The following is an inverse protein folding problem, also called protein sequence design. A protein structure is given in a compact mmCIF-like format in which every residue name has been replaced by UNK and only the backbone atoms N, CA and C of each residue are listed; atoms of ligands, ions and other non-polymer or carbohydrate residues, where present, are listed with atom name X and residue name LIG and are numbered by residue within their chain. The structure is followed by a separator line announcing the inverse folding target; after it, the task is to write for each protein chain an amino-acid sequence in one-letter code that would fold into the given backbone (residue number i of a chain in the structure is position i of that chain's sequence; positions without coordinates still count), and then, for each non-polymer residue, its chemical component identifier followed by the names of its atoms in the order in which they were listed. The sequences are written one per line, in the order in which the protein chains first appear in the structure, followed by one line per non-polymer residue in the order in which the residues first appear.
data_IF_827300578967
#
_entry.id   IF_827300578967
#
_cell.length_a   1.000
_cell.length_b   1.000
_cell.length_c   1.000
_cell.angle_alpha   90.00
_cell.angle_beta   90.00
_cell.angle_gamma   90.00
#
_symmetry.space_group_name_H-M   'P 1'
#
loop_
_entity.id
_entity.type
_entity.pdbx_description
1 polymer ?
#
# COMPACT_ATOMS: atom_id res chain seq x y z
N UNK A 1 -20.10 26.07 34.35
CA UNK A 1 -20.57 25.04 34.32
C UNK A 1 -18.77 25.02 32.57
N UNK A 2 -18.08 24.44 33.28
CA UNK A 2 -16.63 25.03 32.82
C UNK A 2 -16.68 24.18 31.23
N UNK A 3 -16.45 24.29 30.27
CA UNK A 3 -16.07 23.50 29.01
C UNK A 3 -14.74 23.13 28.90
N UNK A 4 -14.63 22.10 29.15
CA UNK A 4 -13.76 21.22 28.74
C UNK A 4 -12.81 21.49 27.74
N UNK A 5 -11.63 21.65 27.94
CA UNK A 5 -10.49 22.45 26.42
C UNK A 5 -10.19 21.10 26.51
N UNK A 6 -10.23 19.59 25.19
CA UNK A 6 -9.34 19.04 25.34
C UNK A 6 -7.49 19.24 24.61
N UNK A 7 -7.13 20.06 24.95
CA UNK A 7 -5.77 20.77 24.69
C UNK A 7 -4.53 20.55 25.38
N UNK A 8 -4.35 19.63 26.37
CA UNK A 8 -3.85 19.17 27.29
C UNK A 8 -2.90 17.83 27.45
N UNK A 9 -3.32 17.82 26.06
CA UNK A 9 -2.27 16.31 26.01
C UNK A 9 -0.85 16.69 25.50
N UNK A 10 -0.31 16.62 26.85
CA UNK A 10 1.30 16.92 27.49
C UNK A 10 2.13 16.58 26.65
N UNK A 11 2.37 18.08 26.42
CA UNK A 11 3.86 18.66 24.85
C UNK A 11 4.73 18.60 25.46
N UNK A 12 5.11 17.23 26.10
CA UNK A 12 6.55 16.96 26.49
C UNK A 12 6.51 15.50 26.97
N UNK A 13 7.00 14.77 26.43
CA UNK A 13 7.32 13.12 26.57
C UNK A 13 8.45 12.36 26.13
N UNK A 14 8.63 12.83 24.56
CA UNK A 14 9.66 11.45 24.20
C UNK A 14 10.72 12.58 24.07
N UNK A 15 12.04 11.85 25.17
CA UNK A 15 12.88 12.79 24.73
C UNK A 15 13.83 11.42 23.77
N UNK A 16 13.51 11.43 22.48
CA UNK A 16 14.21 10.73 21.91
C UNK A 16 15.81 11.76 21.11
N UNK A 17 16.75 11.07 20.82
CA UNK A 17 17.98 11.38 20.56
C UNK A 17 17.72 11.49 18.71
N UNK A 18 18.68 12.59 18.05
CA UNK A 18 18.02 12.49 16.84
C UNK A 18 18.31 11.35 15.60
N UNK A 19 19.15 10.55 16.41
CA UNK A 19 19.44 9.29 15.70
C UNK A 19 18.22 8.39 15.53
N UNK A 20 17.46 8.11 16.82
CA UNK A 20 16.35 7.45 17.19
C UNK A 20 15.12 7.79 16.13
N UNK A 21 14.88 9.14 16.34
CA UNK A 21 13.86 9.73 15.56
C UNK A 21 14.13 10.02 14.45
N UNK A 22 15.44 9.82 13.84
CA UNK A 22 15.94 9.74 12.67
C UNK A 22 15.23 8.18 12.03
N UNK A 23 15.88 7.10 13.07
CA UNK A 23 15.57 5.92 12.49
C UNK A 23 14.03 5.33 12.33
N UNK A 24 13.04 5.57 13.23
CA UNK A 24 11.84 5.93 12.80
C UNK A 24 11.23 6.34 11.99
N UNK A 25 11.68 7.83 11.69
CA UNK A 25 11.17 8.49 10.21
C UNK A 25 11.54 7.70 8.98
N UNK A 26 12.52 6.79 8.79
CA UNK A 26 12.99 5.85 8.51
C UNK A 26 12.14 4.79 7.78
N UNK A 27 12.03 3.92 9.34
CA UNK A 27 10.49 2.97 9.17
C UNK A 27 9.26 3.27 8.62
N UNK A 28 9.01 4.85 9.26
CA UNK A 28 7.82 4.97 8.34
C UNK A 28 7.71 5.46 6.92
N UNK A 29 8.81 6.15 6.23
CA UNK A 29 9.25 5.94 5.04
C UNK A 29 9.57 5.13 3.69
N UNK A 30 10.08 3.74 4.77
CA UNK A 30 10.14 2.37 4.23
C UNK A 30 8.52 1.84 3.88
N UNK A 31 7.10 2.05 4.88
CA UNK A 31 6.04 1.70 4.97
C UNK A 31 5.45 2.53 3.45
N UNK A 32 5.76 3.69 3.40
CA UNK A 32 5.15 4.57 2.21
C UNK A 32 5.69 3.69 1.46
N UNK A 33 6.58 3.57 1.04
CA UNK A 33 7.46 3.30 -0.40
C UNK A 33 6.58 1.89 -0.26
N UNK A 34 6.15 1.04 0.44
CA UNK A 34 5.57 -0.21 0.33
C UNK A 34 3.89 0.27 -0.15
N UNK A 35 3.20 0.66 0.51
CA UNK A 35 2.06 0.98 0.01
C UNK A 35 1.96 1.68 -1.57
N UNK A 36 3.00 2.39 -1.63
CA UNK A 36 2.77 3.07 -3.26
C UNK A 36 3.06 1.91 -4.06
N UNK A 37 3.96 0.47 -3.61
CA UNK A 37 4.30 -0.37 -4.47
C UNK A 37 2.76 -1.52 -4.38
N UNK A 38 2.21 -1.15 -3.52
CA UNK A 38 0.98 -2.03 -3.35
C UNK A 38 -0.01 -1.26 -4.22
N UNK A 39 -0.32 -0.11 -4.13
CA UNK A 39 -0.96 0.49 -4.72
C UNK A 39 -0.56 0.17 -6.72
N UNK A 40 0.42 -0.11 -6.95
CA UNK A 40 0.80 -0.50 -8.48
C UNK A 40 0.73 -1.63 -8.99
N UNK A 41 0.62 -2.22 -7.53
CA UNK A 41 0.10 -4.30 -7.73
C UNK A 41 -1.42 -4.05 -8.20
N UNK A 42 -2.06 -2.76 -7.43
CA UNK A 42 -3.89 -2.84 -7.71
C UNK A 42 -3.57 -2.55 -8.96
N UNK A 43 -3.03 -1.09 -9.47
CA UNK A 43 -3.34 -0.82 -10.61
C UNK A 43 -2.75 -1.81 -11.71
N UNK A 44 -1.65 -2.72 -11.44
CA UNK A 44 -1.40 -3.96 -12.36
C UNK A 44 -2.45 -4.51 -12.77
N UNK A 45 -2.94 -5.05 -11.58
CA UNK A 45 -4.15 -6.32 -11.57
C UNK A 45 -5.44 -5.10 -12.23
N UNK A 46 -5.93 -4.51 -11.75
CA UNK A 46 -6.93 -3.52 -12.69
C UNK A 46 -6.65 -4.04 -14.09
N UNK A 47 -5.95 -2.90 -14.50
CA UNK A 47 -5.23 -2.93 -16.26
C UNK A 47 -5.35 -4.68 -16.63
N UNK A 48 -4.67 -5.06 -16.42
CA UNK A 48 -4.81 -6.53 -16.57
C UNK A 48 -5.89 -7.15 -16.91
N UNK A 49 -6.60 -7.33 -15.76
CA UNK A 49 -8.01 -7.73 -16.04
C UNK A 49 -9.02 -7.07 -17.04
N UNK A 50 -8.82 -5.62 -17.19
CA UNK A 50 -9.54 -4.91 -18.50
C UNK A 50 -9.05 -5.60 -20.12
N UNK A 51 -8.04 -5.91 -19.69
CA UNK A 51 -7.35 -6.54 -20.79
C UNK A 51 -7.96 -7.45 -21.62
N UNK A 52 -8.25 -8.15 -20.35
CA UNK A 52 -8.97 -9.69 -20.84
C UNK A 52 -9.71 -9.81 -21.41
N UNK A 53 -10.85 -8.41 -20.32
CA UNK A 53 -11.98 -8.12 -21.08
C UNK A 53 -11.88 -7.94 -22.79
N UNK A 54 -11.33 -7.13 -23.21
CA UNK A 54 -10.97 -7.30 -24.94
C UNK A 54 -10.75 -8.37 -25.34
N UNK A 55 -10.07 -9.46 -24.45
CA UNK A 55 -9.80 -11.11 -25.21
C UNK A 55 -10.96 -11.88 -25.06
N UNK A 56 -12.17 -11.48 -23.86
CA UNK A 56 -13.36 -12.22 -24.19
C UNK A 56 -14.30 -11.62 -25.10
N UNK A 57 -14.23 -10.41 -25.28
CA UNK A 57 -14.79 -9.94 -26.47
C UNK A 57 -14.39 -10.10 -27.92
N UNK A 58 -13.28 -10.17 -27.60
CA UNK A 58 -12.60 -10.94 -29.30
C UNK A 58 -13.02 -11.87 -29.35
N UNK A 59 -13.27 -13.06 -28.36
CA UNK A 59 -13.54 -14.64 -28.75
C UNK A 59 -14.84 -14.40 -29.23
N UNK A 60 -15.49 -13.51 -28.79
CA UNK A 60 -17.24 -14.06 -29.45
C UNK A 60 -16.86 -12.81 -30.76
N UNK A 61 -16.21 -12.25 -31.18
CA UNK A 61 -16.86 -11.58 -32.63
C UNK A 61 -15.78 -12.14 -33.45
N UNK A 62 -15.38 -12.88 -32.93
CA UNK A 62 -14.33 -14.46 -33.65
C UNK A 62 -15.26 -14.98 -34.15
N UNK A 63 -15.96 -15.85 -33.20
CA UNK A 63 -17.11 -16.99 -32.96
C UNK A 63 -18.05 -16.33 -34.04
N UNK A 64 -18.23 -15.16 -34.55
CA UNK A 64 -19.56 -14.49 -34.84
C UNK A 64 -19.39 -14.60 -35.81
N UNK A 65 -18.11 -14.03 -36.36
CA UNK A 65 -17.43 -14.14 -37.85
C UNK A 65 -16.89 -15.25 -38.19
N UNK A 66 -17.09 -16.73 -37.75
CA UNK A 66 -17.04 -18.08 -38.10
C UNK A 66 -15.51 -18.49 -37.88
N UNK A 67 -14.88 -17.59 -37.08
CA UNK A 67 -13.74 -18.30 -36.74
C UNK A 67 -13.28 -19.21 -35.37
N UNK A 68 -13.47 -19.95 -35.38
CA UNK A 68 -14.60 -21.02 -34.15
C UNK A 68 -13.06 -21.90 -34.11
N UNK A 69 -12.14 -21.89 -34.56
CA UNK A 69 -11.04 -22.69 -34.03
C UNK A 69 -10.20 -21.47 -32.96
N UNK A 70 -9.78 -20.32 -33.76
CA UNK A 70 -9.28 -19.22 -33.13
C UNK A 70 -9.92 -18.51 -31.91
N UNK A 71 -11.43 -18.73 -31.76
CA UNK A 71 -12.71 -18.53 -30.66
C UNK A 71 -11.87 -19.32 -29.03
N UNK A 72 -12.22 -20.81 -29.86
CA UNK A 72 -11.43 -21.73 -29.50
C UNK A 72 -10.29 -21.74 -28.50
N UNK A 73 -9.01 -21.30 -29.38
CA UNK A 73 -7.74 -20.94 -28.83
C UNK A 73 -8.04 -20.09 -27.44
N UNK A 74 -8.45 -18.65 -27.69
CA UNK A 74 -8.84 -17.66 -26.43
C UNK A 74 -9.71 -18.58 -25.48
N UNK A 75 -10.43 -18.72 -25.79
CA UNK A 75 -11.04 -19.86 -24.62
C UNK A 75 -10.64 -20.46 -23.50
N UNK A 76 -9.83 -21.48 -24.29
CA UNK A 76 -9.26 -22.78 -23.52
C UNK A 76 -8.24 -22.52 -23.26
N UNK A 77 -7.03 -21.85 -23.96
CA UNK A 77 -5.73 -21.44 -23.95
C UNK A 77 -5.60 -19.83 -23.19
N UNK A 78 -5.99 -18.99 -23.89
CA UNK A 78 -5.46 -17.57 -23.39
C UNK A 78 -6.37 -17.22 -22.20
N UNK A 79 -7.47 -17.09 -22.44
CA UNK A 79 -8.31 -16.75 -21.04
C UNK A 79 -8.04 -17.34 -19.86
N UNK A 80 -7.92 -18.51 -19.46
CA UNK A 80 -7.33 -19.30 -18.66
C UNK A 80 -6.01 -18.93 -18.26
N UNK A 81 -5.35 -18.31 -18.96
CA UNK A 81 -3.66 -18.72 -18.79
C UNK A 81 -3.34 -17.31 -17.32
N UNK A 82 -2.76 -18.04 -16.68
CA UNK A 82 -2.09 -17.12 -15.35
C UNK A 82 -1.03 -16.16 -15.60
N UNK A 83 -1.10 -14.96 -15.39
CA UNK A 83 0.06 -13.87 -15.48
C UNK A 83 1.64 -14.09 -15.37
N UNK A 84 2.04 -15.26 -14.43
CA UNK A 84 3.07 -15.15 -13.61
C UNK A 84 3.56 -16.71 -13.95
N UNK A 85 3.17 -17.17 -14.56
CA UNK A 85 3.81 -18.24 -15.23
C UNK A 85 2.75 -19.40 -14.72
N UNK A 86 2.68 -20.17 -15.43
CA UNK A 86 1.75 -21.46 -14.69
C UNK A 86 0.31 -20.91 -14.63
N UNK A 87 -0.45 -21.12 -13.37
CA UNK A 87 -1.97 -20.85 -13.22
C UNK A 87 -2.32 -19.89 -12.31
N UNK A 88 -1.07 -18.84 -11.78
CA UNK A 88 -1.27 -17.85 -10.65
C UNK A 88 -1.80 -16.91 -11.21
N UNK A 89 -2.97 -16.20 -10.93
CA UNK A 89 -3.28 -14.52 -11.46
C UNK A 89 -2.69 -14.03 -10.39
N UNK A 90 -3.10 -12.27 -11.10
CA UNK A 90 -2.42 -11.06 -10.83
C UNK A 90 -2.90 -11.13 -9.26
N UNK A 91 -4.49 -10.99 -8.99
CA UNK A 91 -4.73 -10.91 -7.53
C UNK A 91 -4.13 -11.81 -6.59
N UNK A 92 -3.78 -13.07 -6.33
CA UNK A 92 -3.15 -13.79 -5.72
C UNK A 92 -1.63 -12.99 -5.42
N UNK A 93 -1.27 -12.38 -6.15
CA UNK A 93 -0.02 -11.74 -6.29
C UNK A 93 -0.27 -10.18 -5.27
N UNK A 94 -1.41 -9.63 -5.36
CA UNK A 94 -2.00 -8.57 -4.73
C UNK A 94 -2.26 -9.31 -2.85
N UNK A 95 -3.01 -10.27 -3.25
CA UNK A 95 -3.45 -11.27 -1.84
C UNK A 95 -1.94 -11.25 -1.01
N UNK A 96 -1.04 -11.99 -1.39
CA UNK A 96 -0.20 -12.41 -0.59
C UNK A 96 1.11 -11.11 -0.40
N UNK A 97 0.68 -9.90 -1.12
CA UNK A 97 1.59 -8.78 -1.12
C UNK A 97 0.88 -8.25 0.31
N UNK A 98 -0.02 -7.81 0.29
CA UNK A 98 -1.30 -7.23 1.61
C UNK A 98 -1.16 -8.33 3.07
N UNK A 99 -1.49 -9.89 2.78
CA UNK A 99 -2.01 -10.19 4.07
C UNK A 99 -0.45 -10.92 4.24
N UNK A 100 0.67 -10.80 3.97
CA UNK A 100 1.72 -11.39 4.26
C UNK A 100 2.91 -10.46 4.51
N UNK A 101 3.39 -10.30 3.35
CA UNK A 101 4.85 -9.39 2.98
C UNK A 101 4.32 -7.97 3.90
N UNK A 102 3.48 -6.88 3.50
CA UNK A 102 2.89 -5.95 3.74
C UNK A 102 2.60 -5.74 5.06
N UNK A 103 1.67 -6.44 5.54
CA UNK A 103 1.36 -6.85 6.90
C UNK A 103 2.65 -7.15 7.77
N UNK A 104 3.24 -7.98 7.92
CA UNK A 104 4.69 -8.29 8.60
C UNK A 104 5.29 -7.16 9.10
N UNK A 105 5.22 -6.26 7.90
CA UNK A 105 6.39 -5.39 8.18
C UNK A 105 5.48 -4.23 9.01
N UNK A 106 4.18 -3.52 8.32
CA UNK A 106 3.35 -2.84 9.31
C UNK A 106 3.10 -2.96 10.63
N UNK A 107 3.13 -4.96 10.67
CA UNK A 107 3.59 -4.96 12.59
C UNK A 107 4.34 -4.68 13.42
N UNK A 108 5.67 -5.35 12.31
CA UNK A 108 6.89 -4.54 12.98
C UNK A 108 7.23 -3.35 13.55
N UNK A 109 6.96 -2.53 12.56
CA UNK A 109 7.29 -0.93 12.59
C UNK A 109 6.34 -0.30 13.52
N UNK A 110 4.84 -0.86 13.35
CA UNK A 110 3.65 -0.45 14.89
C UNK A 110 4.52 -0.95 16.75
N UNK A 111 4.76 -2.37 16.38
CA UNK A 111 5.64 -2.97 17.67
C UNK A 111 6.75 -1.66 18.09
N UNK A 112 7.60 -1.94 17.07
CA UNK A 112 8.85 -1.07 17.29
C UNK A 112 8.25 0.64 17.29
N UNK A 113 7.64 0.94 17.10
CA UNK A 113 7.01 2.38 17.73
C UNK A 113 6.59 1.91 18.91
N UNK A 114 5.38 1.42 19.19
CA UNK A 114 4.83 1.66 20.74
C UNK A 114 6.06 1.28 21.52
N UNK A 115 7.07 0.75 21.26
CA UNK A 115 8.00 0.06 22.37
C UNK A 115 9.04 1.56 22.51
N UNK A 116 9.51 2.54 21.57
CA UNK A 116 10.63 3.41 21.45
C UNK A 116 9.97 4.63 21.71
N UNK A 117 8.38 5.03 20.80
CA UNK A 117 7.85 6.40 20.85
C UNK A 117 6.38 6.49 21.24
N UNK A 118 6.09 5.71 22.64
CA UNK A 118 5.05 5.47 22.99
C UNK A 118 3.66 4.96 21.68
N UNK A 119 3.69 4.34 20.88
CA UNK A 119 3.09 4.46 19.78
C UNK A 119 2.85 5.94 19.08
N UNK A 120 4.10 6.97 19.21
CA UNK A 120 3.59 8.36 18.57
C UNK A 120 4.14 8.48 16.88
N UNK A 121 3.35 8.50 16.02
CA UNK A 121 3.74 8.75 14.36
C UNK A 121 4.41 9.73 13.96
N UNK A 122 5.23 9.81 13.77
CA UNK A 122 5.72 11.44 12.25
C UNK A 122 6.30 12.11 13.79
N UNK A 123 6.79 11.75 14.56
CA UNK A 123 7.30 12.24 15.84
C UNK A 123 8.41 13.71 14.95
N UNK A 124 9.30 13.40 14.01
CA UNK A 124 10.28 13.82 13.38
C UNK A 124 9.63 15.15 12.74
N UNK A 125 8.42 14.76 12.13
CA UNK A 125 7.20 15.74 11.26
C UNK A 125 7.12 16.67 12.36
N UNK A 126 6.40 16.42 13.17
CA UNK A 126 6.23 17.01 14.51
C UNK A 126 6.65 17.84 15.27
N UNK A 127 8.10 17.16 15.58
CA UNK A 127 9.15 18.18 15.95
C UNK A 127 9.47 19.40 14.98
N UNK A 128 9.47 19.14 14.05
CA UNK A 128 9.66 19.84 12.58
C UNK A 128 8.53 21.07 12.71
N UNK A 129 7.32 20.95 12.48
CA UNK A 129 6.25 21.47 12.77
C UNK A 129 6.10 22.89 13.27
N UNK A 130 6.67 22.24 14.93
CA UNK A 130 6.91 22.84 16.18
C UNK A 130 8.02 23.47 15.73
N UNK A 131 9.07 23.46 15.26
CA UNK A 131 10.28 24.66 15.06
C UNK A 131 9.80 25.39 14.60
N UNK A 132 8.64 25.57 12.98
CA UNK A 132 8.01 27.02 11.98
C UNK A 132 6.99 27.71 13.26
N UNK A 133 6.32 26.74 14.01
CA UNK A 133 4.89 27.43 14.98
C UNK A 133 6.06 28.05 15.43
N UNK A 134 6.99 27.83 16.16
CA UNK A 134 7.83 29.06 17.32
C UNK A 134 8.56 29.89 16.54
N UNK A 135 9.01 29.72 15.62
CA UNK A 135 9.67 30.87 14.48
C UNK A 135 8.57 32.13 13.84
N UNK A 136 7.19 31.18 13.65
CA UNK A 136 6.27 32.34 13.12
C UNK A 136 5.79 33.32 14.34
N UNK A 137 5.71 32.76 15.38
CA UNK A 137 5.62 33.86 17.04
C UNK A 137 6.38 35.06 17.01
N UNK A 138 7.56 35.24 16.83
CA UNK A 138 9.18 35.42 16.95
C UNK A 138 8.89 37.15 15.89
#
# INVERSE_FOLDING_TARGET
MTEDSPDDLSDDRLDLDDETESALHQLELGIEGLRKAHGYLVQFHHVTGHAMEHFSEAENDLRDAGHDDIADHIRDEILPCGVLGGDRWTYELVESFETGFLHDIESFERATREEIADGERHVRERRMQREWQERAEE
#
